data_IF_277693103464
#
_entry.id   IF_277693103464
#
_cell.length_a   1.000
_cell.length_b   1.000
_cell.length_c   1.000
_cell.angle_alpha   90.00
_cell.angle_beta   90.00
_cell.angle_gamma   90.00
#
_symmetry.space_group_name_H-M   'P 1'
#
loop_
_entity.id
_entity.type
_entity.pdbx_description
1 polymer ?
#
# COMPACT_ATOMS: atom_id res chain seq x y z
N UNK A 1 13.70 -4.03 -24.35
CA UNK A 1 14.66 -2.97 -25.33
C UNK A 1 15.75 -4.15 -26.16
N UNK A 2 15.70 -3.76 -26.81
CA UNK A 2 17.03 -4.91 -27.60
C UNK A 2 18.15 -3.66 -28.04
N UNK A 3 19.53 -4.43 -28.01
CA UNK A 3 20.58 -3.55 -28.35
C UNK A 3 20.64 -4.58 -29.65
N UNK A 4 21.33 -4.25 -31.27
CA UNK A 4 21.76 -4.56 -32.33
C UNK A 4 23.09 -4.74 -32.50
N UNK A 5 23.51 -5.55 -32.18
CA UNK A 5 24.50 -5.65 -32.21
C UNK A 5 25.75 -5.49 -33.81
N UNK A 6 24.66 -6.47 -34.86
CA UNK A 6 24.99 -6.50 -36.37
C UNK A 6 23.83 -6.67 -36.75
N UNK A 7 23.53 -5.23 -38.09
CA UNK A 7 22.06 -5.30 -38.84
C UNK A 7 22.72 -6.45 -39.64
N UNK A 8 21.05 -7.15 -40.32
CA UNK A 8 20.92 -8.31 -41.30
C UNK A 8 21.30 -7.01 -42.78
N UNK A 9 22.45 -7.93 -43.20
CA UNK A 9 22.95 -7.49 -44.76
C UNK A 9 24.29 -6.51 -44.51
N UNK A 10 24.43 -6.52 -42.79
CA UNK A 10 26.21 -5.95 -42.58
C UNK A 10 27.30 -6.92 -43.35
N UNK A 11 28.44 -5.78 -44.32
CA UNK A 11 29.32 -6.51 -45.10
C UNK A 11 30.54 -7.19 -43.56
N UNK A 12 30.47 -8.48 -44.02
CA UNK A 12 31.43 -9.15 -42.95
C UNK A 12 32.71 -9.75 -43.42
N UNK A 13 33.10 -8.59 -44.15
CA UNK A 13 34.97 -8.76 -44.53
C UNK A 13 35.30 -7.92 -45.88
N UNK A 14 36.22 -7.96 -46.33
CA UNK A 14 36.84 -7.36 -47.34
C UNK A 14 36.39 -8.10 -49.05
N UNK A 15 35.23 -9.34 -48.89
CA UNK A 15 34.92 -9.67 -49.90
C UNK A 15 33.37 -10.15 -50.07
N UNK A 16 32.60 -8.74 -50.03
CA UNK A 16 30.98 -8.74 -50.44
C UNK A 16 30.34 -10.06 -49.81
N UNK A 17 30.84 -10.49 -48.52
CA UNK A 17 29.69 -11.62 -47.99
C UNK A 17 28.92 -10.52 -46.80
N UNK A 18 27.46 -11.38 -47.10
CA UNK A 18 26.50 -10.21 -46.20
C UNK A 18 26.25 -11.10 -45.48
N UNK A 19 25.79 -10.69 -43.86
CA UNK A 19 25.65 -11.25 -43.01
C UNK A 19 23.92 -11.68 -43.00
N UNK A 20 23.57 -13.42 -42.86
CA UNK A 20 22.90 -13.45 -43.36
C UNK A 20 21.40 -13.69 -42.19
N UNK A 21 21.54 -13.35 -41.03
CA UNK A 21 21.17 -12.33 -40.13
C UNK A 21 21.86 -11.57 -39.02
N UNK A 22 20.77 -10.76 -38.56
CA UNK A 22 21.89 -10.03 -37.76
C UNK A 22 21.68 -10.60 -36.19
N UNK A 23 22.46 -10.09 -35.26
CA UNK A 23 22.71 -10.36 -34.09
C UNK A 23 22.03 -9.53 -33.04
N UNK A 24 20.64 -9.66 -32.21
CA UNK A 24 20.07 -8.82 -31.20
C UNK A 24 19.99 -9.59 -30.14
N UNK A 25 20.90 -8.64 -29.07
CA UNK A 25 21.07 -9.44 -27.80
C UNK A 25 19.97 -8.60 -26.96
N UNK A 26 18.93 -8.83 -26.13
CA UNK A 26 18.49 -8.33 -25.49
C UNK A 26 18.50 -7.80 -24.01
N UNK A 27 18.36 -6.45 -23.66
CA UNK A 27 19.28 -5.87 -22.68
C UNK A 27 18.70 -5.80 -21.11
N UNK A 28 17.68 -7.57 -20.95
CA UNK A 28 16.91 -7.96 -19.94
C UNK A 28 16.01 -6.72 -19.76
N UNK A 29 15.22 -6.99 -18.40
CA UNK A 29 14.06 -6.36 -17.85
C UNK A 29 14.80 -5.43 -16.80
N UNK A 30 14.07 -4.49 -16.47
CA UNK A 30 13.94 -3.68 -15.54
C UNK A 30 12.53 -3.38 -14.86
N UNK A 31 12.36 -2.79 -13.86
CA UNK A 31 11.46 -2.15 -13.11
C UNK A 31 11.19 -0.57 -13.75
N UNK A 32 10.21 -0.87 -14.67
CA UNK A 32 9.67 0.41 -15.21
C UNK A 32 8.55 1.51 -14.09
N UNK A 33 8.10 0.68 -13.47
CA UNK A 33 7.42 1.45 -12.05
C UNK A 33 7.26 0.38 -11.31
N UNK A 34 6.84 0.73 -9.87
CA UNK A 34 6.18 0.57 -8.69
C UNK A 34 4.87 1.12 -8.23
N UNK A 35 3.95 0.57 -8.44
CA UNK A 35 2.39 0.91 -7.81
C UNK A 35 2.26 0.33 -6.45
N UNK A 36 1.60 1.12 -5.69
CA UNK A 36 1.01 0.28 -4.29
C UNK A 36 -0.31 -0.38 -4.84
N UNK A 37 -0.59 -1.38 -4.39
CA UNK A 37 -1.69 -1.94 -4.14
C UNK A 37 -3.04 -1.71 -3.38
N UNK A 38 -3.87 -0.80 -3.21
CA UNK A 38 -4.42 -0.04 -2.11
C UNK A 38 -6.07 -1.21 -1.81
N UNK A 39 -5.92 -2.43 -1.92
CA UNK A 39 -7.12 -3.47 -2.15
C UNK A 39 -7.48 -3.43 -0.43
N UNK A 40 -8.43 -3.23 -0.31
CA UNK A 40 -8.99 -3.63 1.15
C UNK A 40 -8.82 -4.87 0.99
N UNK A 41 -8.01 -5.16 2.19
CA UNK A 41 -7.46 -6.53 3.59
C UNK A 41 -8.81 -7.00 4.59
N UNK A 42 -8.81 -8.08 4.71
CA UNK A 42 -9.51 -8.84 5.69
C UNK A 42 -9.83 -8.28 6.75
N UNK A 43 -11.08 -7.76 7.36
CA UNK A 43 -11.22 -7.10 8.59
C UNK A 43 -11.44 -8.04 9.91
N UNK A 44 -10.64 -7.64 10.58
CA UNK A 44 -10.25 -8.57 11.93
C UNK A 44 -10.85 -8.24 13.33
N UNK A 45 -12.25 -8.76 13.59
CA UNK A 45 -12.32 -8.65 15.00
C UNK A 45 -11.28 -8.37 16.13
N UNK A 46 -10.81 -7.34 16.88
CA UNK A 46 -10.10 -7.28 18.15
C UNK A 46 -11.03 -6.53 19.63
N UNK A 47 -11.91 -6.33 19.04
CA UNK A 47 -12.92 -5.58 20.10
C UNK A 47 -12.57 -4.86 21.44
N UNK A 48 -11.02 -3.68 20.97
CA UNK A 48 -10.75 -2.45 20.88
C UNK A 48 -11.48 -1.82 21.19
N UNK A 49 -12.13 -0.84 21.98
CA UNK A 49 -13.26 0.64 22.12
C UNK A 49 -12.85 1.47 20.82
N UNK A 50 -11.06 1.50 20.81
CA UNK A 50 -11.30 2.88 19.47
C UNK A 50 -9.90 2.09 18.39
N UNK A 51 -10.16 0.61 18.73
CA UNK A 51 -10.13 0.43 16.72
C UNK A 51 -10.76 0.52 16.14
N UNK A 52 -10.38 1.00 14.91
CA UNK A 52 -11.63 1.23 13.93
C UNK A 52 -11.32 0.88 12.76
N UNK A 53 -12.37 0.16 11.58
CA UNK A 53 -11.77 -0.12 10.49
C UNK A 53 -12.59 0.32 9.79
N UNK A 54 -11.85 1.10 8.61
CA UNK A 54 -13.23 1.33 7.08
C UNK A 54 -13.94 0.23 6.36
N UNK A 55 -14.77 0.09 5.92
CA UNK A 55 -15.51 -0.70 5.22
C UNK A 55 -16.14 -0.46 3.88
N UNK A 56 -14.71 -0.13 2.96
CA UNK A 56 -14.67 0.56 1.88
C UNK A 56 -13.66 1.26 1.68
N UNK A 57 -14.46 2.08 0.63
CA UNK A 57 -13.30 3.12 0.27
C UNK A 57 -12.92 4.45 1.38
N UNK A 58 -11.83 5.13 1.73
CA UNK A 58 -11.56 6.24 2.16
C UNK A 58 -10.38 6.43 3.09
N UNK A 59 -10.03 7.20 3.81
CA UNK A 59 -8.80 7.26 4.92
C UNK A 59 -9.17 7.83 5.88
N UNK A 60 -8.62 7.94 6.66
CA UNK A 60 -8.89 8.78 8.44
C UNK A 60 -7.46 9.39 7.93
N UNK A 61 -8.25 10.88 8.86
CA UNK A 61 -7.00 12.01 8.27
C UNK A 61 -6.26 12.37 9.68
N UNK A 62 -5.56 12.53 9.95
CA UNK A 62 -4.66 12.37 11.00
C UNK A 62 -3.67 13.99 10.97
N UNK A 63 -3.35 14.83 11.66
CA UNK A 63 -2.55 16.09 12.14
C UNK A 63 -1.38 15.81 12.35
N UNK A 64 -0.27 15.95 11.54
CA UNK A 64 1.23 15.76 11.32
C UNK A 64 1.84 16.98 12.74
N UNK A 65 2.66 17.02 13.40
CA UNK A 65 3.71 17.56 14.09
C UNK A 65 3.80 19.46 12.87
N UNK A 66 3.87 19.03 12.00
CA UNK A 66 4.19 20.17 11.42
C UNK A 66 3.09 21.31 10.82
N UNK A 67 2.21 20.11 11.35
CA UNK A 67 0.62 21.16 11.38
C UNK A 67 -0.24 20.30 9.56
N UNK A 68 0.42 19.84 9.11
CA UNK A 68 0.20 19.00 7.57
C UNK A 68 -0.98 18.28 8.26
N UNK A 69 -1.53 17.89 7.19
CA UNK A 69 -2.66 16.75 6.76
C UNK A 69 -1.68 15.38 6.53
N UNK A 70 -1.96 14.27 6.99
CA UNK A 70 -1.32 12.89 7.12
C UNK A 70 -2.91 12.10 6.30
N UNK A 71 -2.86 11.07 5.78
CA UNK A 71 -3.89 10.12 5.45
C UNK A 71 -3.66 8.57 6.03
N UNK A 72 -4.65 7.96 6.58
CA UNK A 72 -3.88 6.62 7.14
C UNK A 72 -5.16 5.54 6.80
N UNK A 73 -4.99 4.30 6.76
CA UNK A 73 -6.02 3.60 6.80
C UNK A 73 -6.16 2.63 8.20
N UNK A 74 -4.91 2.55 8.83
CA UNK A 74 -4.45 2.19 10.14
C UNK A 74 -5.53 2.78 11.14
N UNK A 75 -6.66 1.75 12.08
CA UNK A 75 -7.15 2.14 12.76
C UNK A 75 -7.07 1.84 14.25
N UNK A 76 -6.09 1.80 14.28
CA UNK A 76 -5.42 1.24 15.68
C UNK A 76 -5.13 2.36 16.69
N UNK A 77 -6.08 2.97 16.70
CA UNK A 77 -6.17 4.54 17.68
C UNK A 77 -6.03 4.18 19.53
N UNK A 78 -5.26 5.08 19.61
CA UNK A 78 -5.43 5.32 21.24
C UNK A 78 -5.88 6.90 21.93
N UNK A 79 -6.11 6.43 23.24
CA UNK A 79 -6.49 7.81 24.16
C UNK A 79 -5.61 8.45 24.93
N UNK A 80 -4.93 9.87 24.31
CA UNK A 80 -4.05 10.46 25.47
C UNK A 80 -5.00 10.49 26.47
N UNK A 81 -3.95 11.06 27.65
CA UNK A 81 -4.39 11.32 29.19
C UNK A 81 -5.35 12.39 29.02
N UNK A 82 -5.32 13.75 28.07
CA UNK A 82 -6.43 14.24 27.86
C UNK A 82 -7.78 13.91 26.83
N UNK A 83 -7.44 12.60 27.19
CA UNK A 83 -8.91 11.90 26.13
C UNK A 83 -8.74 12.27 24.95
N UNK A 84 -8.29 13.00 23.85
CA UNK A 84 -7.39 13.35 23.28
C UNK A 84 -7.39 11.52 21.93
N UNK A 85 -8.02 11.80 20.87
CA UNK A 85 -8.04 10.03 20.19
C UNK A 85 -6.64 10.22 19.02
N UNK A 86 -5.55 9.74 18.94
CA UNK A 86 -4.08 9.61 18.57
C UNK A 86 -4.19 8.50 17.62
N UNK A 87 -3.14 8.46 16.91
CA UNK A 87 -2.79 7.23 16.33
C UNK A 87 -1.62 6.12 17.23
N UNK A 88 -1.31 5.39 16.77
CA UNK A 88 0.00 4.66 17.77
C UNK A 88 1.18 5.72 17.70
N UNK A 89 1.50 6.35 16.57
CA UNK A 89 2.41 7.40 17.11
C UNK A 89 2.37 8.99 18.06
N UNK A 90 1.04 8.50 18.14
CA UNK A 90 0.63 10.23 18.90
C UNK A 90 0.37 11.53 18.05
N UNK A 91 -0.39 11.01 16.99
CA UNK A 91 -0.80 12.33 16.14
C UNK A 91 -2.41 11.77 16.03
N UNK A 92 -2.79 13.65 16.32
CA UNK A 92 -4.47 13.66 16.62
C UNK A 92 -5.23 13.28 15.16
N UNK A 93 -6.30 12.58 15.38
CA UNK A 93 -7.32 12.37 14.19
C UNK A 93 -8.06 13.40 14.19
N UNK A 94 -8.45 13.79 12.83
CA UNK A 94 -8.87 15.28 12.08
C UNK A 94 -10.47 14.52 11.73
N UNK A 95 -11.19 15.25 12.24
CA UNK A 95 -11.86 15.75 13.38
C UNK A 95 -11.42 15.52 14.85
N UNK A 96 -10.45 16.61 15.57
CA UNK A 96 -10.23 16.41 16.87
C UNK A 96 -11.68 15.70 17.90
N UNK A 97 -11.62 14.84 18.01
CA UNK A 97 -12.47 13.97 18.89
C UNK A 97 -12.27 14.00 20.64
N UNK A 98 -12.52 14.46 21.50
CA UNK A 98 -11.85 13.93 23.25
C UNK A 98 -12.57 13.52 23.52
N UNK A 99 -12.68 12.12 24.63
CA UNK A 99 -13.17 11.75 25.01
C UNK A 99 -13.11 11.93 26.58
N UNK A 100 -14.26 12.16 27.51
CA UNK A 100 -14.30 12.65 28.83
C UNK A 100 -13.85 11.87 29.64
N UNK A 101 -13.34 12.38 30.61
CA UNK A 101 -12.24 11.12 31.72
C UNK A 101 -13.61 10.26 31.98
N UNK A 102 -14.83 11.37 32.68
CA UNK A 102 -16.26 10.03 33.44
C UNK A 102 -16.88 9.73 31.94
N UNK A 103 -16.54 9.07 31.00
CA UNK A 103 -16.72 8.30 29.73
C UNK A 103 -16.82 7.37 30.40
N UNK A 104 -17.92 6.00 30.48
CA UNK A 104 -17.37 4.80 31.48
C UNK A 104 -17.33 3.74 29.62
N UNK A 105 -17.68 4.11 28.91
CA UNK A 105 -17.13 3.41 27.39
C UNK A 105 -17.88 4.35 26.23
N UNK A 106 -17.47 3.93 25.33
CA UNK A 106 -17.79 4.80 23.91
C UNK A 106 -18.17 3.87 23.06
N UNK A 107 -19.16 4.33 22.44
CA UNK A 107 -19.67 3.72 20.66
C UNK A 107 -19.54 4.45 19.25
N UNK A 108 -19.30 3.62 18.45
CA UNK A 108 -18.57 4.77 16.73
C UNK A 108 -19.41 4.13 16.39
N UNK A 109 -20.52 4.36 16.15
CA UNK A 109 -21.42 3.83 14.76
C UNK A 109 -21.12 4.17 13.66
N UNK A 110 -21.36 3.48 12.05
CA UNK A 110 -21.15 3.27 10.88
C UNK A 110 -21.29 4.32 10.41
N UNK A 111 -21.77 5.47 10.44
CA UNK A 111 -22.18 6.97 9.81
C UNK A 111 -20.83 8.37 10.51
N UNK A 112 -19.60 7.15 11.35
CA UNK A 112 -18.93 7.94 12.07
C UNK A 112 -19.05 9.04 13.59
N UNK A 113 -20.51 9.21 14.03
CA UNK A 113 -20.71 9.32 15.07
C UNK A 113 -19.74 8.46 16.18
N UNK A 114 -19.65 9.45 17.06
CA UNK A 114 -19.04 9.17 18.34
C UNK A 114 -19.90 9.78 20.06
N UNK A 115 -20.43 8.35 20.28
CA UNK A 115 -21.04 8.65 21.38
C UNK A 115 -20.64 8.18 22.93
N UNK A 116 -19.95 8.88 23.71
CA UNK A 116 -20.10 8.52 24.91
C UNK A 116 -21.25 7.97 26.32
N UNK A 117 -20.83 7.12 27.11
CA UNK A 117 -22.12 6.76 27.79
C UNK A 117 -21.63 7.07 28.87
N UNK A 118 -22.23 7.69 30.31
CA UNK A 118 -21.59 8.36 31.10
C UNK A 118 -22.28 7.41 32.17
N UNK A 119 -21.53 7.11 33.42
CA UNK A 119 -22.39 6.93 34.90
C UNK A 119 -23.16 7.53 35.69
N UNK A 120 -24.70 6.84 35.70
CA UNK A 120 -26.32 7.60 36.15
C UNK A 120 -26.58 8.26 34.63
N UNK A 121 -26.06 8.52 33.76
CA UNK A 121 -26.82 8.85 32.47
C UNK A 121 -27.72 7.52 31.59
N UNK A 122 -29.07 7.58 30.93
CA UNK A 122 -29.51 6.29 30.25
C UNK A 122 -29.23 6.60 29.37
N UNK A 123 -29.53 8.01 28.68
CA UNK A 123 -29.27 8.45 27.49
C UNK A 123 -27.30 8.89 26.51
N UNK A 124 -27.08 7.81 25.64
CA UNK A 124 -25.36 8.56 25.19
C UNK A 124 -25.57 9.80 24.87
N UNK A 125 -24.48 9.90 24.71
CA UNK A 125 -23.89 11.56 24.47
C UNK A 125 -23.29 11.43 23.26
N UNK A 126 -23.71 12.53 21.91
CA UNK A 126 -22.90 12.86 21.06
C UNK A 126 -21.83 13.67 21.63
N UNK A 127 -19.98 13.26 21.58
CA UNK A 127 -19.28 14.12 21.60
C UNK A 127 -18.26 14.17 19.96
N UNK A 128 -18.64 13.70 19.19
CA UNK A 128 -17.61 14.21 18.50
C UNK A 128 -18.50 13.18 16.87
N UNK A 129 -17.57 13.94 15.81
CA UNK A 129 -17.98 12.80 14.42
C UNK A 129 -16.30 12.58 13.89
N UNK A 130 -16.07 11.60 13.42
CA UNK A 130 -15.11 11.10 12.82
C UNK A 130 -15.16 11.19 11.33
N UNK A 131 -14.67 11.93 10.53
CA UNK A 131 -14.39 11.98 9.23
C UNK A 131 -13.51 10.97 8.05
N UNK A 132 -14.09 10.76 6.58
CA UNK A 132 -13.12 10.08 6.22
C UNK A 132 -13.00 11.05 4.79
N UNK A 133 -11.64 11.00 4.49
CA UNK A 133 -10.92 11.47 3.30
C UNK A 133 -11.45 10.20 2.03
N UNK A 134 -11.49 10.79 0.77
CA UNK A 134 -11.51 10.22 -0.48
C UNK A 134 -10.28 10.63 -0.97
N UNK A 135 -9.77 10.36 -2.20
CA UNK A 135 -9.17 11.24 -3.43
C UNK A 135 -9.44 10.20 -4.72
N UNK A 136 -9.48 11.28 -5.97
CA UNK A 136 -9.73 10.88 -7.16
C UNK A 136 -9.10 9.82 -7.62
N UNK A 137 -7.53 9.90 -7.37
CA UNK A 137 -6.62 9.03 -7.49
C UNK A 137 -5.69 8.23 -6.04
N UNK A 138 -6.43 7.39 -5.51
CA UNK A 138 -5.58 6.91 -4.23
C UNK A 138 -3.92 6.54 -4.93
N UNK A 139 -3.65 5.95 -5.72
CA UNK A 139 -1.88 5.44 -6.29
C UNK A 139 -1.50 6.44 -6.09
N UNK A 140 -2.05 7.61 -6.14
CA UNK A 140 -0.77 8.55 -6.59
C UNK A 140 -0.63 9.35 -5.40
N UNK A 141 -1.16 8.93 -3.90
CA UNK A 141 -0.37 9.21 -2.40
C UNK A 141 0.71 8.87 -2.30
N UNK A 142 1.68 9.73 -1.71
CA UNK A 142 2.97 9.32 -1.75
C UNK A 142 3.10 8.77 0.39
N UNK A 143 3.80 7.54 0.07
CA UNK A 143 3.94 7.61 1.63
C UNK A 143 5.00 8.05 2.04
N UNK A 144 4.65 8.30 3.62
CA UNK A 144 5.40 8.91 4.58
C UNK A 144 5.91 7.93 5.17
N UNK A 145 5.87 6.92 5.29
CA UNK A 145 6.57 5.80 6.69
C UNK A 145 5.07 5.56 7.50
N UNK A 146 4.74 4.89 8.22
CA UNK A 146 4.15 4.50 9.39
C UNK A 146 3.07 4.30 9.19
N UNK A 147 2.92 3.75 7.86
CA UNK A 147 1.38 3.85 7.41
C UNK A 147 0.19 4.77 6.64
N UNK A 148 1.27 6.12 7.16
CA UNK A 148 0.89 7.45 6.83
C UNK A 148 1.18 7.74 5.07
N UNK A 149 0.30 8.66 4.59
CA UNK A 149 0.02 8.99 3.16
C UNK A 149 -0.34 10.51 2.95
N UNK A 150 0.47 11.45 2.47
CA UNK A 150 0.23 12.67 2.03
C UNK A 150 -0.14 12.58 0.71
N UNK A 151 -1.03 13.60 0.02
CA UNK A 151 -1.77 14.15 -0.84
C UNK A 151 -0.47 14.57 -2.30
N UNK A 152 -0.56 14.36 -3.06
CA UNK A 152 0.10 14.99 -4.44
C UNK A 152 -0.56 15.28 -5.53
N UNK A 153 0.01 16.25 -6.36
CA UNK A 153 -0.55 16.22 -7.19
C UNK A 153 -1.23 15.50 -8.35
N UNK A 154 -0.68 13.81 -7.98
CA UNK A 154 -1.49 13.15 -8.93
C UNK A 154 -2.43 12.22 -8.46
N UNK A 155 -2.92 12.29 -6.73
CA UNK A 155 -4.16 11.88 -6.13
C UNK A 155 -4.60 12.75 -6.34
N UNK A 156 -4.39 14.01 -6.68
CA UNK A 156 -5.68 15.26 -6.57
C UNK A 156 -5.82 15.53 -4.44
N UNK A 157 -6.38 16.49 -4.62
CA UNK A 157 -6.93 16.92 -3.13
C UNK A 157 -8.03 16.21 -2.46
N UNK A 158 -7.69 15.65 -1.13
CA UNK A 158 -8.69 15.12 -0.10
C UNK A 158 -9.81 15.62 -0.35
N UNK A 159 -11.39 15.18 -0.19
CA UNK A 159 -12.12 15.27 -0.31
C UNK A 159 -12.92 14.73 1.06
N UNK A 160 -13.34 15.23 1.86
CA UNK A 160 -13.15 15.04 3.09
C UNK A 160 -15.06 15.05 3.47
N UNK A 161 -15.59 13.93 3.86
CA UNK A 161 -17.10 14.09 4.50
C UNK A 161 -17.42 13.07 5.22
N UNK A 162 -18.29 12.68 5.36
CA UNK A 162 -19.40 11.66 6.33
C UNK A 162 -19.05 9.61 5.62
N UNK A 163 -19.03 9.69 6.67
CA UNK A 163 -19.11 8.09 6.46
C UNK A 163 -20.22 7.48 5.33
N UNK A 164 -19.94 6.57 4.76
CA UNK A 164 -21.44 6.13 4.30
C UNK A 164 -22.18 6.50 3.24
N UNK A 165 -21.51 7.82 3.17
CA UNK A 165 -22.03 8.92 1.75
C UNK A 165 -21.48 9.19 0.66
N UNK A 166 -21.53 9.61 -0.51
CA UNK A 166 -20.83 9.80 -1.63
C UNK A 166 -19.40 8.49 -2.10
N UNK A 167 -20.06 7.52 -1.65
CA UNK A 167 -18.92 6.54 -1.72
C UNK A 167 -17.93 6.22 -1.30
N UNK A 168 -17.97 6.91 0.12
CA UNK A 168 -17.26 6.62 1.07
C UNK A 168 -17.23 5.53 1.55
N UNK A 169 -16.63 4.74 2.14
CA UNK A 169 -16.88 3.86 2.80
C UNK A 169 -17.71 3.55 4.69
N UNK A 170 -18.15 2.94 5.39
CA UNK A 170 -18.83 3.07 6.78
C UNK A 170 -17.58 2.50 7.67
N UNK A 171 -17.86 3.28 9.01
CA UNK A 171 -16.74 2.51 10.05
C UNK A 171 -17.29 1.38 10.56
N UNK A 172 -16.85 0.60 11.36
CA UNK A 172 -16.54 -0.40 11.98
C UNK A 172 -16.16 -0.54 12.84
N UNK A 173 -16.50 -0.52 14.65
CA UNK A 173 -15.81 -0.02 15.64
C UNK A 173 -15.00 -1.36 16.14
N UNK A 174 -14.09 -1.75 16.82
CA UNK A 174 -13.76 -3.23 17.24
C UNK A 174 -13.32 -3.84 16.32
N UNK A 175 -13.08 -3.70 15.04
CA UNK A 175 -12.20 -4.35 14.05
C UNK A 175 -10.84 -3.42 13.40
N UNK A 176 -9.76 -4.45 12.57
CA UNK A 176 -8.99 -3.65 12.03
C UNK A 176 -8.40 -4.05 10.77
N UNK A 177 -8.10 -3.67 9.98
CA UNK A 177 -8.20 -4.10 8.35
C UNK A 177 -6.48 -4.88 8.59
N UNK A 178 -6.54 -6.14 8.20
CA UNK A 178 -5.59 -6.82 7.64
C UNK A 178 -4.77 -6.31 6.57
N UNK A 179 -3.69 -6.45 6.62
CA UNK A 179 -2.90 -6.25 5.13
C UNK A 179 -3.81 -7.36 4.37
N UNK A 180 -3.61 -6.72 2.75
CA UNK A 180 -4.01 -7.39 1.67
C UNK A 180 -3.02 -8.56 1.08
N UNK A 181 -1.91 -8.46 1.46
CA UNK A 181 -1.35 -8.82 0.79
C UNK A 181 -1.02 -10.70 1.54
N UNK A 182 -0.93 -11.12 0.83
CA UNK A 182 -0.86 -13.14 1.44
C UNK A 182 0.73 -13.36 1.40
N UNK A 183 0.99 -13.28 2.51
CA UNK A 183 2.69 -13.77 2.93
C UNK A 183 3.04 -15.19 2.36
N UNK A 184 2.28 -16.03 1.86
CA UNK A 184 2.60 -17.76 1.44
C UNK A 184 2.55 -17.44 0.36
N UNK A 185 1.96 -16.72 -0.33
CA UNK A 185 1.65 -16.72 -2.16
C UNK A 185 2.69 -15.45 -2.31
N UNK A 186 3.28 -14.32 -1.84
CA UNK A 186 4.90 -13.49 -2.02
C UNK A 186 5.52 -14.68 -1.75
N UNK A 187 5.55 -15.12 -0.77
CA UNK A 187 6.97 -16.58 -0.72
C UNK A 187 7.21 -17.84 -2.13
N UNK A 188 5.70 -17.66 -2.16
CA UNK A 188 6.19 -18.64 -2.92
C UNK A 188 6.28 -18.28 -4.41
N UNK A 189 5.78 -16.96 -5.02
CA UNK A 189 5.98 -16.46 -6.12
C UNK A 189 7.73 -16.19 -5.84
N UNK A 190 8.89 -15.50 -4.75
CA UNK A 190 9.85 -15.45 -4.47
C UNK A 190 10.45 -16.86 -4.70
N UNK A 191 10.13 -17.63 -4.29
CA UNK A 191 10.69 -19.40 -4.19
C UNK A 191 10.51 -19.28 -5.68
N UNK A 192 9.60 -19.80 -6.58
CA UNK A 192 9.44 -19.63 -8.08
C UNK A 192 10.58 -18.53 -9.07
N UNK A 193 10.54 -17.44 -8.87
CA UNK A 193 11.59 -16.43 -9.20
C UNK A 193 13.08 -17.03 -9.03
N UNK A 194 13.65 -17.60 -7.80
CA UNK A 194 14.39 -17.86 -7.59
C UNK A 194 14.72 -18.78 -8.28
N UNK A 195 14.05 -19.84 -8.30
CA UNK A 195 14.09 -21.12 -9.00
C UNK A 195 14.02 -21.01 -10.74
N UNK A 196 13.55 -19.88 -11.35
CA UNK A 196 13.64 -19.09 -12.53
C UNK A 196 15.08 -18.92 -12.51
N UNK A 197 15.67 -17.82 -11.82
CA UNK A 197 17.32 -17.57 -12.46
C UNK A 197 18.41 -18.35 -11.89
N UNK A 198 17.90 -19.96 -11.03
CA UNK A 198 19.11 -21.12 -10.65
C UNK A 198 18.89 -21.65 -12.36
N UNK A 199 17.71 -21.80 -12.86
CA UNK A 199 17.48 -22.72 -13.84
C UNK A 199 18.43 -22.39 -15.15
N UNK A 200 18.31 -20.43 -15.14
CA UNK A 200 18.86 -19.67 -16.05
C UNK A 200 20.45 -19.79 -15.84
N UNK A 201 21.31 -19.60 -14.71
CA UNK A 201 21.84 -19.68 -14.58
C UNK A 201 22.59 -20.81 -14.89
N UNK A 202 22.12 -22.10 -14.65
CA UNK A 202 22.31 -23.55 -14.94
C UNK A 202 22.72 -23.84 -16.34
N UNK A 203 21.56 -23.24 -17.16
CA UNK A 203 21.83 -23.08 -18.70
C UNK A 203 22.76 -22.34 -19.23
N UNK A 204 22.70 -21.27 -18.82
CA UNK A 204 24.33 -20.38 -19.21
C UNK A 204 25.71 -21.21 -18.73
N UNK A 205 25.89 -21.81 -17.66
CA UNK A 205 27.08 -22.62 -17.55
C UNK A 205 26.97 -23.90 -18.38
N UNK A 206 26.42 -24.62 -18.57
CA UNK A 206 26.11 -25.98 -19.71
C UNK A 206 26.32 -25.49 -20.89
N UNK A 207 25.65 -24.22 -21.42
CA UNK A 207 26.40 -23.56 -22.54
C UNK A 207 27.79 -23.62 -22.81
N UNK A 208 28.11 -22.80 -21.96
CA UNK A 208 29.56 -22.86 -21.53
C UNK A 208 30.65 -23.74 -21.44
N UNK A 209 30.21 -24.44 -20.85
CA UNK A 209 30.89 -25.82 -20.62
C UNK A 209 30.74 -26.68 -21.71
N UNK A 210 29.49 -26.22 -23.27
CA UNK A 210 29.22 -27.19 -24.40
C UNK A 210 30.06 -26.44 -25.35
N UNK A 211 30.40 -24.82 -25.04
CA UNK A 211 31.50 -23.71 -25.92
C UNK A 211 32.96 -24.86 -25.77
N UNK A 212 33.35 -24.70 -24.20
CA UNK A 212 34.77 -25.23 -23.86
C UNK A 212 34.85 -26.82 -24.25
N UNK A 213 34.59 -27.77 -24.45
CA UNK A 213 34.65 -28.95 -24.49
C UNK A 213 34.60 -28.61 -26.40
N UNK A 214 33.52 -28.04 -26.98
CA UNK A 214 33.81 -28.00 -28.74
C UNK A 214 34.99 -26.95 -28.77
N UNK A 215 35.42 -26.62 -27.79
CA UNK A 215 36.85 -26.02 -28.17
C UNK A 215 37.85 -26.65 -28.37
N UNK A 216 37.77 -27.89 -27.56
CA UNK A 216 39.05 -28.98 -27.24
C UNK A 216 39.35 -30.01 -28.09
N UNK A 217 38.21 -29.73 -29.31
CA UNK A 217 38.25 -30.84 -30.36
C UNK A 217 38.65 -30.39 -31.57
N UNK A 218 39.30 -29.36 -31.48
CA UNK A 218 40.00 -28.65 -32.72
C UNK A 218 41.76 -28.64 -32.35
#
# INVERSE_FOLDING_TARGET
HYQQIRQTGAPTGATGTVAPAGVQIGLGVRASAVSMDIAQGALRQTGGDLDMAIEGRGWFEVELPTGDSAFTRDGSFKQTADGLIVTSEGYPLVPQVTIPQDARSISINADGEVHAYFTGVAEAQLIGRITLAQFTNEKGLEAIGSNMFTPTEASGDAIVGDPGIDGRGRLRQGYLEQSSVDAVAQITDLIEAQRGYELNSKVISAADQMMASASQIR
#
